data_IF_545919745690
#
_entry.id   IF_545919745690
#
_cell.length_a   1.000
_cell.length_b   1.000
_cell.length_c   1.000
_cell.angle_alpha   90.00
_cell.angle_beta   90.00
_cell.angle_gamma   90.00
#
_symmetry.space_group_name_H-M   'P 1'
#
loop_
_entity.id
_entity.type
_entity.pdbx_description
1 polymer ?
#
# COMPACT_ATOMS: atom_id res chain seq x y z
N UNK A 1 -13.08 -23.62 -26.04
CA UNK A 1 -13.55 -25.13 -25.43
C UNK A 1 -15.12 -24.82 -25.42
N UNK A 2 -15.95 -25.23 -25.59
CA UNK A 2 -17.60 -24.96 -25.11
C UNK A 2 -17.47 -25.25 -23.83
N UNK A 3 -18.37 -24.54 -22.65
CA UNK A 3 -18.66 -24.95 -21.72
C UNK A 3 -19.17 -26.16 -21.27
N UNK A 4 -19.08 -27.00 -20.20
CA UNK A 4 -20.13 -28.24 -19.78
C UNK A 4 -20.97 -27.69 -19.71
N UNK A 5 -22.28 -29.08 -20.33
CA UNK A 5 -23.39 -28.91 -19.65
C UNK A 5 -24.03 -28.41 -18.19
N UNK A 6 -24.50 -27.62 -18.09
CA UNK A 6 -25.36 -27.32 -16.52
C UNK A 6 -24.76 -26.34 -15.88
N UNK A 7 -23.26 -25.50 -16.55
CA UNK A 7 -22.16 -24.60 -15.68
C UNK A 7 -22.60 -22.85 -16.52
N UNK A 8 -23.08 -22.31 -15.29
CA UNK A 8 -23.32 -21.01 -15.38
C UNK A 8 -22.07 -20.33 -16.59
N UNK A 9 -22.84 -19.03 -17.41
CA UNK A 9 -21.79 -18.76 -17.87
C UNK A 9 -20.45 -17.87 -16.97
N UNK A 10 -19.31 -17.70 -17.93
CA UNK A 10 -18.71 -16.95 -16.82
C UNK A 10 -19.31 -15.64 -16.54
N UNK A 11 -18.84 -15.09 -15.30
CA UNK A 11 -19.35 -13.50 -15.19
C UNK A 11 -17.93 -12.46 -15.93
N UNK A 12 -18.46 -12.24 -16.46
CA UNK A 12 -17.27 -10.42 -17.31
C UNK A 12 -17.63 -9.49 -16.77
N UNK A 13 -17.02 -9.04 -15.54
CA UNK A 13 -17.56 -7.89 -15.48
C UNK A 13 -15.95 -6.43 -16.14
N UNK A 14 -16.92 -6.23 -17.38
CA UNK A 14 -16.14 -5.44 -18.18
C UNK A 14 -16.12 -4.02 -17.33
N UNK A 15 -15.36 -3.56 -16.80
CA UNK A 15 -14.66 -2.64 -15.90
C UNK A 15 -14.04 -1.24 -16.95
N UNK A 16 -15.14 -0.49 -17.13
CA UNK A 16 -14.89 0.70 -18.41
C UNK A 16 -13.61 1.27 -17.70
N UNK A 17 -12.53 1.20 -18.05
CA UNK A 17 -11.07 2.02 -17.89
C UNK A 17 -10.50 3.70 -18.35
N UNK A 18 -11.67 3.91 -18.39
CA UNK A 18 -11.67 5.19 -19.21
C UNK A 18 -11.91 6.68 -18.07
N UNK A 19 -12.33 6.47 -17.18
CA UNK A 19 -12.09 6.94 -15.70
C UNK A 19 -11.53 6.17 -14.84
N UNK A 20 -10.29 6.22 -14.17
CA UNK A 20 -9.70 6.56 -12.86
C UNK A 20 -11.00 6.93 -12.16
N UNK A 21 -11.93 6.28 -11.72
CA UNK A 21 -12.97 6.40 -10.16
C UNK A 21 -11.71 7.10 -8.88
N UNK A 22 -12.04 8.70 -9.22
CA UNK A 22 -11.00 9.14 -7.88
C UNK A 22 -12.44 9.17 -7.25
N UNK A 23 -12.58 9.10 -6.13
CA UNK A 23 -13.68 9.42 -5.45
C UNK A 23 -13.40 11.22 -4.86
N UNK A 24 -14.47 11.66 -5.22
CA UNK A 24 -14.93 12.70 -4.86
C UNK A 24 -14.08 13.46 -3.42
N UNK A 25 -14.04 12.16 -2.41
CA UNK A 25 -13.77 12.91 -1.15
C UNK A 25 -12.46 12.71 -1.07
N UNK A 26 -12.09 11.58 -2.22
CA UNK A 26 -9.93 11.99 -1.67
C UNK A 26 -9.25 12.76 -1.76
N UNK A 27 -8.79 13.86 -1.48
CA UNK A 27 -7.86 14.76 -1.31
C UNK A 27 -6.29 14.41 -1.30
N UNK A 28 -6.35 14.21 -2.95
CA UNK A 28 -4.89 13.95 -2.73
C UNK A 28 -3.69 15.30 -3.18
N UNK A 29 -2.77 14.74 -2.57
CA UNK A 29 -1.71 15.84 -2.27
C UNK A 29 -0.21 15.69 -2.40
N UNK A 30 1.09 15.72 -3.06
CA UNK A 30 2.55 15.90 -3.42
C UNK A 30 3.18 16.88 -2.33
N UNK A 31 4.24 16.21 -1.47
CA UNK A 31 5.24 17.18 -1.63
C UNK A 31 6.69 16.32 -2.32
N UNK A 32 7.23 18.00 -3.28
CA UNK A 32 8.68 17.76 -3.21
C UNK A 32 9.39 17.32 -2.13
N UNK A 33 10.48 16.49 -2.37
CA UNK A 33 11.52 15.98 -1.57
C UNK A 33 12.86 15.47 -2.18
N UNK A 34 13.87 16.24 -1.62
CA UNK A 34 15.45 15.53 -1.96
C UNK A 34 15.15 13.80 -1.68
N UNK A 35 15.81 13.07 -2.87
CA UNK A 35 15.85 11.80 -3.00
C UNK A 35 16.52 11.22 -2.12
N UNK A 36 17.55 11.66 -1.22
CA UNK A 36 18.14 11.52 -0.37
C UNK A 36 17.83 11.51 1.43
N UNK A 37 16.51 12.42 1.30
CA UNK A 37 15.74 13.12 2.60
C UNK A 37 14.30 11.88 2.90
N UNK A 38 14.13 11.36 1.99
CA UNK A 38 13.01 10.75 1.35
C UNK A 38 12.53 10.24 3.36
N UNK A 39 13.19 9.36 3.43
CA UNK A 39 13.11 8.77 5.01
C UNK A 39 12.75 9.32 6.14
N UNK A 40 13.73 10.58 6.05
CA UNK A 40 13.86 11.34 6.87
C UNK A 40 12.65 12.08 7.04
N UNK A 41 11.86 12.76 5.59
CA UNK A 41 10.31 13.20 5.52
C UNK A 41 9.38 12.54 6.23
N UNK A 42 9.58 11.15 6.05
CA UNK A 42 8.53 10.43 6.05
C UNK A 42 7.87 10.01 7.72
N UNK A 43 9.36 10.16 8.53
CA UNK A 43 9.68 9.91 9.91
C UNK A 43 8.50 10.81 10.48
N UNK A 44 9.22 12.13 9.74
CA UNK A 44 8.59 13.57 11.13
C UNK A 44 7.27 13.85 10.74
N UNK A 45 7.12 13.07 9.09
CA UNK A 45 5.54 13.32 8.61
C UNK A 45 4.55 12.39 9.59
N UNK A 46 4.83 11.12 9.32
CA UNK A 46 4.23 10.39 10.88
C UNK A 46 4.05 10.93 11.61
N UNK A 47 5.25 11.70 12.38
CA UNK A 47 4.99 12.40 14.65
C UNK A 47 4.20 13.54 13.99
N UNK A 48 3.65 13.93 12.71
CA UNK A 48 2.80 14.82 12.99
C UNK A 48 1.48 15.26 13.47
N UNK A 49 0.88 16.40 14.41
CA UNK A 49 0.03 15.99 15.17
C UNK A 49 -1.05 15.73 14.29
N UNK A 50 -1.41 16.25 13.04
CA UNK A 50 -2.23 15.47 12.35
C UNK A 50 -2.41 13.89 11.80
N UNK A 51 -1.08 13.65 12.04
CA UNK A 51 -1.18 12.17 11.40
C UNK A 51 -0.95 10.84 12.59
N UNK A 52 -0.39 11.56 13.81
CA UNK A 52 0.06 10.44 14.74
C UNK A 52 -1.07 9.40 15.05
N UNK A 53 -2.40 9.56 15.15
CA UNK A 53 -3.39 8.98 15.37
C UNK A 53 -3.84 8.58 14.40
N UNK A 54 -3.64 8.45 12.95
CA UNK A 54 -3.88 7.89 11.61
C UNK A 54 -3.27 6.60 11.04
N UNK A 55 -4.52 6.08 10.85
CA UNK A 55 -3.74 4.28 10.35
C UNK A 55 -3.01 4.94 8.65
N UNK A 56 -1.96 4.70 8.41
CA UNK A 56 -0.98 4.74 6.84
C UNK A 56 -1.08 3.74 6.43
N UNK A 57 -0.99 3.72 5.29
CA UNK A 57 -0.30 2.71 4.63
C UNK A 57 0.50 3.34 3.11
N UNK A 58 1.96 2.73 3.60
CA UNK A 58 3.06 3.45 2.43
C UNK A 58 2.94 2.36 1.24
N UNK A 59 2.72 2.74 0.07
CA UNK A 59 3.09 2.25 -1.15
C UNK A 59 4.81 2.15 -1.45
N UNK A 60 5.11 1.30 -2.02
CA UNK A 60 6.69 1.05 -2.31
C UNK A 60 6.79 0.26 -3.87
N UNK A 61 7.63 0.70 -4.68
CA UNK A 61 7.86 -0.08 -5.99
C UNK A 61 8.22 -1.04 -5.37
N UNK A 62 9.30 -1.14 -4.38
CA UNK A 62 10.55 -2.91 -4.61
C UNK A 62 10.29 -3.02 -3.12
N UNK A 63 10.23 -4.66 -3.42
CA UNK A 63 9.81 -5.46 -1.80
C UNK A 63 11.12 -5.24 -0.97
N UNK A 64 12.50 -4.87 -1.73
CA UNK A 64 13.67 -4.66 -0.79
C UNK A 64 13.23 -3.71 0.01
N UNK A 65 12.47 -2.17 -0.88
CA UNK A 65 12.49 -0.86 0.06
C UNK A 65 11.21 -1.05 0.80
N UNK A 66 10.57 -2.14 0.80
CA UNK A 66 9.16 -2.32 1.78
C UNK A 66 9.83 -2.67 3.31
N UNK A 67 11.14 -3.56 2.87
CA UNK A 67 11.47 -4.52 3.98
C UNK A 67 12.42 -3.47 4.72
N UNK A 68 12.93 -2.57 4.14
CA UNK A 68 13.78 -1.45 4.29
C UNK A 68 13.22 -0.38 5.36
N UNK A 69 12.27 0.14 4.43
CA UNK A 69 11.18 1.08 5.41
C UNK A 69 10.49 0.02 6.98
N UNK A 70 10.20 -1.06 7.14
CA UNK A 70 9.54 -1.90 7.76
C UNK A 70 10.81 -1.96 9.08
N UNK A 71 11.97 -2.27 8.35
CA UNK A 71 13.00 -2.13 9.89
C UNK A 71 13.42 -0.86 10.40
N UNK A 72 13.53 0.11 9.56
CA UNK A 72 13.81 1.67 9.77
C UNK A 72 12.82 2.21 10.74
N UNK A 73 11.53 1.85 10.18
CA UNK A 73 10.86 2.59 11.06
C UNK A 73 10.45 1.84 11.97
N UNK A 74 10.30 0.66 12.46
CA UNK A 74 10.58 -0.33 13.25
C UNK A 74 11.90 -0.01 14.61
N UNK A 75 12.98 0.66 14.01
CA UNK A 75 13.75 1.44 14.96
C UNK A 75 13.78 2.59 15.52
N UNK A 76 12.88 3.09 14.89
CA UNK A 76 12.28 4.41 15.38
C UNK A 76 11.07 4.80 16.05
N UNK A 77 10.76 3.03 16.77
CA UNK A 77 9.81 2.93 17.74
C UNK A 77 7.96 2.77 17.13
N UNK A 78 8.20 3.16 15.39
CA UNK A 78 6.73 3.42 14.81
C UNK A 78 6.25 1.40 14.94
N UNK A 79 5.35 1.55 15.37
CA UNK A 79 4.07 0.47 15.11
C UNK A 79 3.69 0.32 13.87
N UNK A 80 5.05 -0.67 13.30
CA UNK A 80 4.12 -0.67 11.60
C UNK A 80 4.98 -2.39 11.50
N UNK A 81 3.86 -3.00 10.02
CA UNK A 81 4.30 -4.16 9.17
C UNK A 81 3.90 -3.50 8.31
N UNK A 82 4.73 -4.93 7.27
CA UNK A 82 4.86 -4.98 5.87
C UNK A 82 4.19 -5.94 5.05
N UNK A 83 3.65 -6.10 4.46
CA UNK A 83 3.16 -7.12 3.18
C UNK A 83 4.11 -6.43 1.73
N UNK A 84 4.23 -7.54 0.97
CA UNK A 84 5.37 -7.55 0.15
C UNK A 84 5.70 -9.30 -0.56
N UNK A 85 5.32 -9.19 -1.82
CA UNK A 85 5.34 -10.91 -2.46
C UNK A 85 7.04 -11.79 -1.76
N UNK A 86 7.89 -10.90 -1.67
CA UNK A 86 8.50 -12.18 -0.58
C UNK A 86 8.37 -12.47 0.30
N UNK A 87 6.97 -12.18 1.39
CA UNK A 87 6.74 -12.82 2.79
C UNK A 87 6.15 -14.00 2.29
N UNK A 88 6.16 -15.22 3.24
CA UNK A 88 5.20 -16.28 2.81
C UNK A 88 4.23 -15.66 3.16
N UNK A 89 2.96 -16.92 2.35
CA UNK A 89 1.52 -16.19 2.57
C UNK A 89 0.63 -16.46 4.15
N UNK A 90 1.17 -17.37 4.39
CA UNK A 90 0.89 -16.92 5.95
C UNK A 90 0.96 -15.60 6.63
N UNK A 91 2.26 -15.57 6.51
CA UNK A 91 2.97 -14.02 7.24
C UNK A 91 2.31 -12.92 7.01
N UNK A 92 1.96 -13.20 5.12
CA UNK A 92 1.09 -11.62 4.58
C UNK A 92 -0.31 -12.08 5.26
N UNK A 93 -1.01 -12.95 5.15
CA UNK A 93 -1.99 -12.83 6.09
C UNK A 93 -2.48 -12.55 7.80
N UNK A 94 -1.20 -12.99 8.42
CA UNK A 94 -1.04 -11.94 9.55
C UNK A 94 -0.63 -10.79 9.79
N UNK A 95 -0.27 -10.37 8.60
CA UNK A 95 0.18 -8.92 8.63
C UNK A 95 -1.23 -7.89 7.88
N UNK A 96 -2.04 -8.62 7.68
CA UNK A 96 -3.35 -7.50 7.19
C UNK A 96 -4.09 -7.47 8.02
#
# INVERSE_FOLDING_TARGET
MPPKPGKEPVFICEVDTQMLAIPATLAQKHLQVPVTHREHYLHTFLLTAANVEKTVIVFCNRTTTAQFLHHLLRLLDHRVTSLHSRLPQRQRTDNL
#
